data_IF_977856521786
#
_entry.id   IF_977856521786
#
_cell.length_a   1.000
_cell.length_b   1.000
_cell.length_c   1.000
_cell.angle_alpha   90.00
_cell.angle_beta   90.00
_cell.angle_gamma   90.00
#
_symmetry.space_group_name_H-M   'P 1'
#
loop_
_entity.id
_entity.type
_entity.pdbx_description
1 polymer ?
#
# COMPACT_ATOMS: atom_id res chain seq x y z
N UNK A 1 -12.03 -65.15 -11.18
CA UNK A 1 -10.72 -65.64 -10.29
C UNK A 1 -10.41 -64.06 -9.92
N UNK A 2 -9.68 -64.22 -8.89
CA UNK A 2 -9.16 -62.84 -8.58
C UNK A 2 -8.00 -62.77 -8.95
N UNK A 3 -6.94 -61.85 -9.33
CA UNK A 3 -5.68 -61.31 -9.76
C UNK A 3 -5.21 -61.43 -8.43
N UNK A 4 -3.69 -61.88 -9.56
CA UNK A 4 -2.59 -61.85 -8.46
C UNK A 4 -1.18 -60.70 -8.27
N UNK A 5 -0.43 -59.90 -8.03
CA UNK A 5 0.42 -59.41 -8.39
C UNK A 5 1.68 -60.06 -9.44
N UNK A 6 1.96 -61.27 -9.35
CA UNK A 6 2.43 -61.99 -10.07
C UNK A 6 1.91 -62.23 -11.42
N UNK A 7 0.66 -62.35 -11.66
CA UNK A 7 -0.30 -62.20 -13.12
C UNK A 7 -0.53 -61.12 -13.61
N UNK A 8 -0.39 -59.83 -12.89
CA UNK A 8 -0.42 -58.20 -12.83
C UNK A 8 0.94 -57.95 -13.60
N UNK A 9 2.09 -58.49 -12.90
CA UNK A 9 3.39 -58.17 -13.45
C UNK A 9 3.47 -58.89 -14.66
N UNK A 10 3.30 -60.17 -15.16
CA UNK A 10 3.57 -60.82 -16.38
C UNK A 10 2.89 -60.92 -17.10
N UNK A 11 1.53 -60.25 -17.33
CA UNK A 11 0.40 -60.14 -18.18
C UNK A 11 1.00 -59.12 -19.17
N UNK A 12 0.67 -59.81 -20.90
CA UNK A 12 1.29 -58.44 -22.34
C UNK A 12 -0.46 -58.73 -22.64
N UNK A 13 -0.04 -57.49 -23.60
CA UNK A 13 -0.94 -57.25 -24.33
C UNK A 13 -0.95 -58.33 -25.92
N UNK A 14 -2.26 -58.84 -26.06
CA UNK A 14 -2.59 -59.73 -26.74
C UNK A 14 -2.64 -59.29 -28.43
N UNK A 15 -2.28 -57.86 -28.75
CA UNK A 15 -2.00 -57.15 -29.86
C UNK A 15 -3.89 -57.08 -30.56
N UNK A 16 -5.06 -57.19 -29.34
CA UNK A 16 -6.21 -56.94 -29.78
C UNK A 16 -6.64 -55.52 -29.89
N UNK A 17 -6.76 -54.74 -31.02
CA UNK A 17 -7.12 -53.31 -30.58
C UNK A 17 -7.51 -53.28 -29.50
N UNK A 18 -8.69 -53.95 -28.84
CA UNK A 18 -9.72 -53.46 -28.15
C UNK A 18 -8.97 -53.34 -26.72
N UNK A 19 -7.72 -54.04 -26.47
CA UNK A 19 -7.52 -54.20 -25.38
C UNK A 19 -8.02 -55.54 -24.93
N UNK A 20 -7.14 -55.96 -23.58
CA UNK A 20 -7.58 -57.39 -22.93
C UNK A 20 -7.78 -57.15 -21.33
N UNK A 21 -8.72 -57.86 -20.88
CA UNK A 21 -9.70 -57.34 -19.72
C UNK A 21 -9.23 -58.47 -19.17
N UNK A 22 -8.80 -58.08 -17.80
CA UNK A 22 -8.75 -59.81 -16.62
C UNK A 22 -9.33 -58.82 -15.56
N UNK A 23 -10.88 -59.92 -15.05
CA UNK A 23 -11.41 -59.21 -14.15
C UNK A 23 -11.11 -60.07 -12.33
N UNK A 24 -10.99 -58.37 -11.77
CA UNK A 24 -10.45 -59.32 -10.34
C UNK A 24 -11.72 -59.15 -9.13
N UNK A 25 -12.91 -58.64 -10.12
CA UNK A 25 -14.26 -58.88 -9.20
C UNK A 25 -15.34 -58.04 -8.41
N UNK A 26 -16.08 -57.74 -8.19
CA UNK A 26 -16.80 -56.37 -7.74
C UNK A 26 -17.02 -55.68 -8.77
N UNK A 27 -17.01 -56.10 -10.14
CA UNK A 27 -17.08 -55.36 -11.32
C UNK A 27 -15.08 -54.58 -11.40
N UNK A 28 -14.47 -55.01 -10.97
CA UNK A 28 -13.13 -54.47 -11.18
C UNK A 28 -12.60 -55.19 -12.22
N UNK A 29 -11.69 -54.26 -12.82
CA UNK A 29 -10.94 -55.37 -13.81
C UNK A 29 -9.64 -54.55 -14.31
N UNK A 30 -8.36 -55.23 -14.23
CA UNK A 30 -7.65 -54.65 -15.04
C UNK A 30 -7.24 -54.96 -16.85
N UNK A 31 -7.28 -53.59 -17.76
CA UNK A 31 -7.47 -53.11 -18.69
C UNK A 31 -6.67 -53.05 -19.09
N UNK A 32 -5.42 -54.16 -20.07
CA UNK A 32 -4.20 -54.15 -20.40
C UNK A 32 -4.13 -53.60 -22.53
N UNK A 33 -4.08 -52.68 -22.77
CA UNK A 33 -3.79 -52.34 -23.78
C UNK A 33 -2.24 -52.19 -24.24
N UNK A 34 -1.90 -51.94 -25.42
CA UNK A 34 -0.39 -51.78 -26.13
C UNK A 34 0.12 -50.32 -25.38
N UNK A 35 -0.14 -49.19 -24.80
CA UNK A 35 0.27 -48.40 -24.43
C UNK A 35 0.47 -48.31 -22.62
N UNK A 36 -0.34 -49.66 -22.29
CA UNK A 36 0.04 -49.82 -20.41
C UNK A 36 -0.94 -50.40 -19.99
N UNK A 37 -1.28 -50.82 -18.77
CA UNK A 37 -2.55 -51.85 -17.80
C UNK A 37 -2.87 -50.56 -16.94
N UNK A 38 -4.61 -50.63 -17.05
CA UNK A 38 -5.12 -49.45 -16.09
C UNK A 38 -6.14 -50.47 -15.49
N UNK A 39 -6.25 -49.88 -14.24
CA UNK A 39 -7.31 -50.14 -12.87
C UNK A 39 -8.73 -49.33 -13.67
N UNK A 40 -10.19 -50.36 -14.03
CA UNK A 40 -11.57 -49.67 -14.23
C UNK A 40 -12.28 -50.76 -13.41
N UNK A 41 -12.83 -50.05 -12.95
CA UNK A 41 -14.32 -50.82 -12.50
C UNK A 41 -15.44 -50.25 -13.48
N UNK A 42 -16.07 -51.77 -13.70
CA UNK A 42 -17.84 -51.35 -15.07
C UNK A 42 -19.00 -51.70 -13.82
N UNK A 43 -19.73 -50.45 -13.60
CA UNK A 43 -20.74 -50.52 -12.49
C UNK A 43 -22.26 -49.88 -13.81
N UNK A 44 -23.74 -50.48 -12.70
CA UNK A 44 -24.38 -49.51 -13.59
C UNK A 44 -25.22 -48.23 -12.13
N UNK A 45 -25.76 -47.41 -12.61
CA UNK A 45 -26.63 -46.12 -11.99
C UNK A 45 -27.41 -46.02 -13.16
N UNK A 46 -28.56 -45.48 -12.52
CA UNK A 46 -29.91 -45.53 -13.15
C UNK A 46 -30.19 -46.34 -14.82
N UNK A 47 -29.73 -47.72 -14.57
CA UNK A 47 -29.84 -48.29 -16.15
C UNK A 47 -28.95 -48.00 -16.96
N UNK A 48 -28.02 -47.16 -16.94
CA UNK A 48 -26.65 -47.06 -17.60
C UNK A 48 -25.46 -48.13 -17.12
N UNK A 49 -24.63 -48.05 -17.89
CA UNK A 49 -23.30 -49.15 -17.84
C UNK A 49 -22.49 -48.09 -18.19
N UNK A 50 -21.70 -47.82 -17.12
CA UNK A 50 -20.23 -47.19 -16.98
C UNK A 50 -19.09 -47.48 -16.33
N UNK A 51 -17.86 -47.09 -16.95
CA UNK A 51 -16.45 -47.68 -16.36
C UNK A 51 -16.19 -46.39 -15.61
N UNK A 52 -15.74 -46.57 -14.43
CA UNK A 52 -14.63 -45.75 -13.15
C UNK A 52 -13.55 -46.38 -14.11
N UNK A 53 -12.59 -44.71 -13.97
CA UNK A 53 -11.17 -45.09 -14.35
C UNK A 53 -10.20 -45.07 -12.44
N UNK A 54 -9.97 -46.02 -12.25
CA UNK A 54 -8.86 -45.81 -10.73
C UNK A 54 -7.67 -45.66 -10.77
N UNK A 55 -6.64 -45.95 -11.73
CA UNK A 55 -5.02 -45.86 -11.88
C UNK A 55 -4.73 -46.56 -13.02
N UNK A 56 -3.44 -46.29 -12.85
CA UNK A 56 -2.10 -47.46 -13.71
C UNK A 56 -1.86 -47.81 -12.65
N UNK A 57 -1.34 -49.03 -13.39
CA UNK A 57 -0.33 -50.66 -12.99
C UNK A 57 1.22 -49.34 -13.53
N UNK A 58 2.06 -49.23 -12.78
CA UNK A 58 2.02 -50.01 -11.40
C UNK A 58 2.22 -48.81 -10.30
N UNK A 59 1.39 -47.56 -10.39
CA UNK A 59 1.53 -46.39 -9.72
C UNK A 59 0.10 -46.68 -8.68
N UNK A 60 -0.55 -47.50 -8.88
CA UNK A 60 -2.06 -47.60 -8.35
C UNK A 60 -1.37 -49.91 -8.38
N UNK A 61 -1.18 -50.08 -7.18
CA UNK A 61 -1.01 -51.22 -7.18
C UNK A 61 -2.54 -52.01 -7.04
N UNK A 62 -2.63 -53.33 -6.87
CA UNK A 62 -3.83 -54.19 -7.02
C UNK A 62 -4.64 -53.86 -5.42
N UNK A 63 -3.94 -53.80 -4.55
CA UNK A 63 -4.23 -53.35 -3.02
C UNK A 63 -5.27 -52.46 -3.27
N UNK A 64 -4.33 -51.11 -3.40
CA UNK A 64 -5.05 -49.96 -3.77
C UNK A 64 -5.92 -49.76 -4.86
N UNK A 65 -6.09 -50.08 -5.92
CA UNK A 65 -7.03 -50.61 -6.51
C UNK A 65 -8.48 -50.87 -5.83
N UNK A 66 -7.86 -52.19 -5.19
CA UNK A 66 -9.76 -53.16 -4.76
C UNK A 66 -10.21 -51.64 -3.76
N UNK A 67 -9.18 -51.55 -2.30
CA UNK A 67 -9.27 -50.15 -1.50
C UNK A 67 -10.31 -49.15 -2.60
N UNK A 68 -9.83 -48.51 -3.76
CA UNK A 68 -10.66 -47.95 -4.49
C UNK A 68 -11.38 -48.31 -4.90
N UNK A 69 -12.08 -49.36 -5.37
CA UNK A 69 -13.50 -50.54 -5.83
C UNK A 69 -14.30 -50.17 -4.36
N UNK A 70 -14.09 -50.63 -3.27
CA UNK A 70 -14.97 -50.75 -1.97
C UNK A 70 -15.51 -49.36 -1.65
N UNK A 71 -14.51 -48.53 -1.86
CA UNK A 71 -15.01 -46.97 -1.41
C UNK A 71 -15.96 -46.66 -2.62
N UNK A 72 -15.78 -47.04 -4.13
CA UNK A 72 -17.02 -46.40 -5.12
C UNK A 72 -18.29 -47.18 -5.05
N UNK A 73 -17.97 -48.92 -4.39
CA UNK A 73 -19.07 -49.13 -4.08
C UNK A 73 -20.31 -48.91 -3.22
N UNK A 74 -19.29 -48.17 -2.17
CA UNK A 74 -20.08 -47.42 -0.80
C UNK A 74 -20.67 -46.38 -1.35
N UNK A 75 -20.25 -45.31 -2.34
CA UNK A 75 -20.48 -44.28 -3.14
C UNK A 75 -22.08 -44.69 -3.69
N UNK A 76 -22.12 -46.09 -4.43
CA UNK A 76 -22.97 -46.40 -4.96
C UNK A 76 -24.29 -46.64 -4.28
N UNK A 77 -24.16 -47.06 -3.05
CA UNK A 77 -24.80 -47.92 -2.17
C UNK A 77 -25.37 -46.67 -1.65
N UNK A 78 -24.70 -45.03 -1.72
CA UNK A 78 -25.54 -44.02 -1.52
C UNK A 78 -26.39 -43.07 -2.04
N UNK A 79 -25.85 -43.67 -3.59
CA UNK A 79 -26.87 -43.18 -4.95
C UNK A 79 -25.56 -42.14 -5.90
N UNK A 80 -24.65 -41.78 -4.89
CA UNK A 80 -23.91 -41.20 -5.51
C UNK A 80 -22.91 -41.76 -6.66
N UNK A 81 -22.84 -41.01 -7.69
CA UNK A 81 -22.09 -41.17 -9.27
C UNK A 81 -20.47 -41.12 -8.58
N UNK A 82 -19.79 -42.23 -8.62
CA UNK A 82 -18.18 -42.50 -7.95
C UNK A 82 -17.69 -41.45 -9.40
N UNK A 83 -17.82 -41.43 -10.76
CA UNK A 83 -17.26 -40.74 -11.99
C UNK A 83 -17.56 -39.64 -11.72
N UNK A 84 -18.82 -39.09 -11.36
CA UNK A 84 -19.20 -37.96 -11.00
C UNK A 84 -18.36 -37.05 -9.91
N UNK A 85 -18.62 -37.89 -8.71
CA UNK A 85 -17.80 -37.78 -7.62
C UNK A 85 -16.13 -37.00 -7.60
N UNK A 86 -15.92 -38.27 -8.27
CA UNK A 86 -13.81 -38.12 -8.62
C UNK A 86 -13.80 -36.59 -9.91
N UNK A 87 -15.31 -36.41 -10.80
CA UNK A 87 -14.76 -35.19 -11.70
C UNK A 87 -14.93 -33.70 -10.69
N UNK A 88 -15.92 -33.95 -10.01
CA UNK A 88 -15.97 -32.83 -8.94
C UNK A 88 -14.94 -32.53 -7.59
N UNK A 89 -14.20 -33.42 -7.41
CA UNK A 89 -13.11 -33.81 -6.83
C UNK A 89 -12.32 -32.64 -7.36
N UNK A 90 -12.00 -33.22 -8.55
CA UNK A 90 -11.01 -32.89 -9.63
C UNK A 90 -11.13 -31.35 -10.30
N UNK A 91 -12.18 -30.54 -10.27
CA UNK A 91 -12.70 -29.88 -10.67
C UNK A 91 -12.43 -28.93 -9.44
N UNK A 92 -13.19 -29.37 -8.09
CA UNK A 92 -12.54 -28.42 -6.95
C UNK A 92 -11.53 -28.19 -6.52
N UNK A 93 -10.18 -29.26 -6.96
CA UNK A 93 -9.13 -28.77 -6.54
C UNK A 93 -8.47 -27.83 -7.20
N UNK A 94 -8.92 -27.87 -8.98
CA UNK A 94 -8.07 -26.71 -10.02
C UNK A 94 -8.67 -25.61 -9.77
N UNK A 95 -10.00 -25.79 -9.18
CA UNK A 95 -10.26 -24.40 -8.79
C UNK A 95 -10.18 -23.54 -7.40
N UNK A 96 -9.78 -24.31 -6.58
CA UNK A 96 -9.33 -24.25 -5.05
C UNK A 96 -7.13 -23.77 -5.36
N UNK A 97 -6.97 -24.37 -6.37
CA UNK A 97 -5.56 -24.01 -6.83
C UNK A 97 -5.53 -22.73 -7.44
N UNK A 98 -6.81 -22.09 -7.97
CA UNK A 98 -6.65 -20.76 -8.83
C UNK A 98 -7.37 -20.12 -7.75
N UNK A 99 -8.13 -20.19 -6.60
CA UNK A 99 -8.40 -19.19 -5.30
C UNK A 99 -7.55 -19.72 -4.13
N UNK A 100 -6.68 -19.63 -4.52
CA UNK A 100 -5.53 -18.78 -2.91
C UNK A 100 -5.65 -17.73 -2.91
N UNK A 101 -5.36 -17.39 -1.56
CA UNK A 101 -5.32 -15.99 -0.98
C UNK A 101 -4.34 -14.64 -2.17
N UNK A 102 -3.28 -15.50 -1.82
CA UNK A 102 -2.48 -15.25 -2.80
C UNK A 102 -3.04 -14.63 -4.15
N UNK A 103 -3.41 -15.35 -4.80
CA UNK A 103 -3.77 -15.59 -6.36
C UNK A 103 -4.70 -14.74 -6.18
N UNK A 104 -5.60 -14.37 -5.84
CA UNK A 104 -6.76 -13.44 -5.25
C UNK A 104 -6.25 -11.66 -4.84
N UNK A 105 -5.52 -11.75 -3.80
CA UNK A 105 -4.77 -10.74 -3.65
C UNK A 105 -3.97 -9.82 -5.00
N UNK A 106 -3.06 -10.24 -5.57
CA UNK A 106 -2.49 -10.34 -6.69
C UNK A 106 -3.63 -9.72 -8.25
N UNK A 107 -4.63 -10.66 -8.05
CA UNK A 107 -5.51 -10.45 -9.15
C UNK A 107 -6.18 -8.69 -8.42
N UNK A 108 -6.38 -8.11 -6.81
CA UNK A 108 -7.24 -7.69 -6.32
C UNK A 108 -5.92 -6.19 -6.68
N UNK A 109 -4.85 -6.25 -6.32
CA UNK A 109 -3.57 -5.54 -6.51
C UNK A 109 -3.82 -5.26 -7.95
N UNK A 110 -3.88 -5.96 -9.53
CA UNK A 110 -3.40 -5.85 -10.45
C UNK A 110 -4.31 -4.70 -10.77
N UNK A 111 -5.97 -5.00 -10.27
CA UNK A 111 -6.99 -4.21 -10.78
C UNK A 111 -6.69 -2.54 -10.01
N UNK A 112 -6.34 -2.88 -8.88
CA UNK A 112 -6.67 -1.33 -8.21
C UNK A 112 -5.45 -0.57 -8.33
N UNK A 113 -4.19 -1.27 -8.20
CA UNK A 113 -2.66 -0.11 -8.86
C UNK A 113 -2.58 0.90 -9.80
N UNK A 114 -3.87 0.68 -10.76
CA UNK A 114 -3.51 1.64 -11.64
C UNK A 114 -4.59 3.43 -10.89
N UNK A 115 -5.66 2.47 -9.89
CA UNK A 115 -6.05 3.62 -8.93
C UNK A 115 -5.45 4.15 -8.19
N UNK A 116 -4.57 3.89 -7.74
CA UNK A 116 -3.33 4.43 -6.41
C UNK A 116 -2.46 4.91 -7.15
N UNK A 117 -1.99 5.72 -5.91
CA UNK A 117 -0.05 6.12 -6.10
C UNK A 117 0.71 5.25 -6.28
N UNK A 118 1.74 5.21 -7.26
CA UNK A 118 2.46 3.93 -7.38
C UNK A 118 3.04 3.50 -5.80
N UNK A 119 3.81 4.48 -5.20
CA UNK A 119 4.14 4.00 -3.88
C UNK A 119 3.44 3.51 -2.80
N UNK A 120 1.80 3.50 -3.10
CA UNK A 120 0.97 3.09 -2.36
C UNK A 120 0.50 1.61 -2.51
N UNK A 121 0.41 1.63 -4.07
CA UNK A 121 0.27 0.67 -5.14
C UNK A 121 1.76 -0.79 -4.84
N UNK A 122 2.90 -0.03 -4.50
CA UNK A 122 4.15 -1.42 -4.32
C UNK A 122 4.11 -1.18 -2.70
N UNK A 123 3.97 -0.52 -1.76
CA UNK A 123 3.81 -0.86 -0.28
C UNK A 123 2.70 -2.03 -0.16
N UNK A 124 1.40 -1.64 -0.88
CA UNK A 124 0.14 -2.34 -0.28
C UNK A 124 1.09 -4.30 -0.79
N UNK A 125 1.45 -4.43 -2.02
CA UNK A 125 1.76 -5.47 -2.14
C UNK A 125 2.90 -6.18 -1.84
N UNK A 126 3.99 -5.64 -1.46
CA UNK A 126 5.40 -5.65 -0.72
C UNK A 126 4.94 -6.07 0.97
N UNK A 127 3.85 -5.48 1.43
CA UNK A 127 3.27 -5.78 3.10
C UNK A 127 2.80 -7.02 2.99
N UNK A 128 2.10 -7.57 1.71
CA UNK A 128 1.22 -8.84 1.75
C UNK A 128 1.95 -9.90 1.43
N UNK A 129 2.98 -9.93 0.08
CA UNK A 129 4.29 -10.78 0.17
C UNK A 129 5.04 -11.01 1.35
N UNK A 130 5.57 -10.10 2.40
CA UNK A 130 6.45 -10.09 3.46
C UNK A 130 5.86 -11.01 4.73
N UNK A 131 4.08 -10.71 4.90
CA UNK A 131 3.36 -10.79 5.68
C UNK A 131 2.00 -11.97 6.00
N UNK A 132 1.50 -11.60 4.99
CA UNK A 132 0.54 -12.64 4.66
C UNK A 132 0.68 -13.81 3.57
N UNK A 133 1.27 -13.91 2.49
CA UNK A 133 1.65 -14.95 1.74
C UNK A 133 2.37 -15.72 2.27
N UNK A 134 3.34 -15.58 2.62
CA UNK A 134 4.23 -16.85 3.59
C UNK A 134 3.26 -17.21 4.99
N UNK A 135 1.72 -17.26 5.15
CA UNK A 135 1.04 -17.92 6.25
C UNK A 135 0.09 -18.30 5.60
N UNK A 136 -0.68 -17.31 4.54
CA UNK A 136 -2.11 -17.91 3.81
C UNK A 136 -1.93 -18.02 2.40
N UNK A 137 -1.24 -17.61 1.91
CA UNK A 137 -1.27 -17.41 0.37
C UNK A 137 -1.33 -18.70 -0.64
N UNK A 138 -0.45 -19.90 0.39
CA UNK A 138 -1.38 -21.43 -0.91
C UNK A 138 -2.62 -21.51 -0.29
N UNK A 139 -3.48 -20.83 0.68
CA UNK A 139 -4.44 -21.35 1.49
C UNK A 139 -5.95 -20.91 0.16
N UNK A 140 -6.49 -21.49 -0.24
CA UNK A 140 -8.07 -21.77 -0.63
C UNK A 140 -9.18 -20.99 0.51
N UNK A 141 -9.36 -19.79 -0.41
CA UNK A 141 -10.16 -18.75 0.42
C UNK A 141 -10.93 -19.31 1.41
N UNK A 142 -12.17 -19.89 0.66
CA UNK A 142 -12.79 -20.83 1.66
C UNK A 142 -12.47 -21.56 2.81
N UNK A 143 -10.92 -21.38 3.04
CA UNK A 143 -10.75 -22.66 4.13
C UNK A 143 -9.64 -21.68 5.10
N UNK A 144 -10.02 -20.66 4.99
CA UNK A 144 -9.51 -19.67 5.67
C UNK A 144 -10.60 -19.15 6.51
N UNK A 145 -10.25 -19.05 8.21
CA UNK A 145 -11.05 -18.66 8.63
C UNK A 145 -11.00 -16.93 10.12
N UNK A 146 -11.79 -16.78 10.43
CA UNK A 146 -10.90 -15.10 10.96
C UNK A 146 -9.61 -15.61 11.74
N UNK A 147 -9.97 -16.76 12.71
CA UNK A 147 -8.57 -17.03 13.54
C UNK A 147 -7.27 -16.94 12.60
N UNK A 148 -7.37 -17.50 11.59
CA UNK A 148 -6.33 -17.96 10.75
C UNK A 148 -5.52 -16.44 10.29
N UNK A 149 -6.30 -15.57 10.09
CA UNK A 149 -6.46 -14.51 9.58
C UNK A 149 -5.49 -13.64 11.06
N UNK A 150 -6.37 -13.55 12.27
CA UNK A 150 -5.76 -13.09 13.30
C UNK A 150 -4.73 -13.70 13.95
N UNK A 151 -4.19 -15.06 13.86
CA UNK A 151 -2.90 -15.86 13.71
C UNK A 151 -1.79 -14.78 13.19
N UNK A 152 -2.14 -14.92 11.68
CA UNK A 152 -1.32 -13.96 10.96
C UNK A 152 -0.69 -12.83 11.43
N UNK A 153 -1.98 -11.99 11.95
CA UNK A 153 -1.82 -10.85 12.04
C UNK A 153 -0.81 -10.42 13.67
N UNK A 154 -1.21 -11.53 14.40
CA UNK A 154 -0.82 -11.51 15.81
C UNK A 154 1.03 -11.28 15.50
N UNK A 155 1.50 -12.45 14.52
CA UNK A 155 3.16 -12.32 14.52
C UNK A 155 3.66 -11.13 13.75
N UNK A 156 2.99 -10.40 13.78
CA UNK A 156 3.19 -9.16 12.79
C UNK A 156 3.20 -8.19 14.17
N UNK A 157 2.15 -8.18 15.19
CA UNK A 157 1.92 -7.30 16.09
C UNK A 157 2.79 -7.96 17.47
N UNK A 158 3.44 -8.98 17.37
CA UNK A 158 4.37 -9.67 18.21
C UNK A 158 5.82 -8.81 18.05
N UNK A 159 5.88 -8.64 16.85
CA UNK A 159 7.30 -7.50 16.92
C UNK A 159 7.18 -5.87 16.85
N UNK A 160 6.20 -5.85 17.26
CA UNK A 160 5.86 -4.22 17.78
C UNK A 160 5.71 -3.74 16.67
N UNK A 161 5.00 -3.74 15.72
CA UNK A 161 5.16 -3.29 14.57
C UNK A 161 3.35 -3.14 14.22
N UNK A 162 2.79 -2.14 15.46
CA UNK A 162 1.22 -2.46 15.63
C UNK A 162 0.34 -1.84 13.97
N UNK A 163 0.66 -0.48 13.36
CA UNK A 163 0.76 0.23 12.51
C UNK A 163 0.47 -1.04 11.29
N UNK A 164 1.36 -1.59 11.23
CA UNK A 164 1.61 -2.23 10.03
C UNK A 164 0.64 -3.45 9.86
N UNK A 165 0.27 -4.28 11.39
CA UNK A 165 -0.86 -4.68 11.86
C UNK A 165 -2.09 -4.70 11.44
N UNK A 166 -2.66 -3.31 11.56
CA UNK A 166 -3.92 -2.79 11.49
C UNK A 166 -4.05 -2.53 9.62
N UNK A 167 -3.03 -1.92 9.19
CA UNK A 167 -2.73 -1.83 7.77
C UNK A 167 -3.04 -2.88 7.04
N UNK A 168 -2.29 -4.57 7.41
CA UNK A 168 -2.35 -5.88 7.21
C UNK A 168 -3.83 -6.27 6.98
N UNK A 169 -4.31 -6.14 8.08
CA UNK A 169 -5.82 -6.28 8.15
C UNK A 169 -7.03 -5.29 7.86
N UNK A 170 -6.62 -4.52 7.42
CA UNK A 170 -7.15 -3.34 5.89
C UNK A 170 -6.94 -4.49 4.93
N UNK A 171 -5.75 -4.91 4.54
CA UNK A 171 -5.65 -5.15 3.12
C UNK A 171 -5.85 -6.84 3.01
N UNK A 172 -6.08 -7.67 3.90
CA UNK A 172 -6.85 -8.99 3.96
C UNK A 172 -8.43 -8.44 3.68
N UNK A 173 -9.08 -7.64 4.53
CA UNK A 173 -10.49 -7.26 4.47
C UNK A 173 -10.92 -6.84 3.04
N UNK A 174 -9.55 -6.12 2.16
CA UNK A 174 -9.63 -5.45 0.70
C UNK A 174 -9.84 -7.16 -0.45
N UNK A 175 -9.40 -8.26 -0.03
CA UNK A 175 -8.90 -8.81 -0.58
C UNK A 175 -10.53 -10.30 -0.37
N UNK A 176 -10.34 -10.36 0.90
CA UNK A 176 -11.73 -11.06 1.27
C UNK A 176 -12.90 -10.16 0.39
N UNK A 177 -13.09 -9.20 0.78
CA UNK A 177 -14.12 -8.18 0.41
C UNK A 177 -14.43 -8.30 -1.23
N UNK A 178 -13.05 -8.05 -1.91
CA UNK A 178 -13.80 -8.68 -3.49
C UNK A 178 -13.62 -10.46 -3.92
N UNK A 179 -12.98 -10.97 -3.18
CA UNK A 179 -12.99 -12.82 -3.42
C UNK A 179 -15.09 -12.77 -2.92
N UNK A 180 -15.75 -12.31 -2.22
CA UNK A 180 -16.85 -12.04 -2.04
C UNK A 180 -17.53 -11.26 -3.28
N UNK A 181 -17.31 -10.12 -3.72
CA UNK A 181 -17.64 -9.59 -4.83
C UNK A 181 -17.66 -10.40 -6.08
N UNK A 182 -16.86 -11.43 -5.96
CA UNK A 182 -16.63 -12.03 -7.51
C UNK A 182 -16.90 -13.61 -7.41
N UNK A 183 -17.99 -13.53 -6.32
CA UNK A 183 -18.66 -15.00 -5.94
C UNK A 183 -17.28 -15.95 -5.45
N UNK A 184 -16.47 -15.79 -5.28
CA UNK A 184 -15.26 -16.68 -5.01
C UNK A 184 -15.69 -17.48 -3.47
N UNK A 185 -16.38 -16.65 -2.97
CA UNK A 185 -16.55 -17.20 -1.02
C UNK A 185 -17.53 -16.12 -0.53
N UNK A 186 -18.51 -16.61 0.15
CA UNK A 186 -20.25 -16.49 0.61
C UNK A 186 -19.49 -15.03 1.89
N UNK A 187 -19.07 -15.29 2.30
CA UNK A 187 -18.46 -14.11 3.79
C UNK A 187 -16.72 -13.76 4.00
N UNK A 188 -16.66 -12.19 4.17
CA UNK A 188 -15.63 -12.05 4.47
C UNK A 188 -15.68 -12.50 6.18
N UNK A 189 -14.19 -12.72 6.60
CA UNK A 189 -14.05 -13.68 8.22
C UNK A 189 -13.18 -12.29 8.36
N UNK A 190 -12.96 -11.34 8.17
CA UNK A 190 -12.30 -9.95 8.59
C UNK A 190 -12.90 -9.05 9.36
N UNK A 191 -14.13 -8.51 9.11
CA UNK A 191 -15.11 -7.56 10.67
C UNK A 191 -15.01 -7.71 11.43
N UNK A 192 -15.18 -8.76 11.44
CA UNK A 192 -15.12 -9.06 13.29
C UNK A 192 -14.14 -9.75 14.05
N UNK A 193 -12.86 -9.06 13.32
CA UNK A 193 -11.31 -8.96 13.89
C UNK A 193 -11.25 -7.65 14.36
N UNK A 194 -12.19 -6.44 14.06
CA UNK A 194 -11.87 -4.97 14.75
C UNK A 194 -11.91 -5.20 16.21
N UNK A 195 -10.87 -4.67 16.55
CA UNK A 195 -10.58 -4.60 18.38
C UNK A 195 -9.74 -5.84 18.38
N UNK A 196 -9.22 -7.25 17.53
CA UNK A 196 -8.63 -7.94 18.21
C UNK A 196 -7.22 -7.60 17.84
N UNK A 197 -6.65 -6.69 17.93
CA UNK A 197 -5.31 -6.07 18.20
C UNK A 197 -4.89 -5.12 19.07
N UNK A 198 -3.69 -4.40 19.56
CA UNK A 198 -3.50 -4.23 20.00
C UNK A 198 -3.23 -2.65 19.56
N UNK A 199 -4.13 -1.66 20.52
CA UNK A 199 -4.44 -0.29 19.68
C UNK A 199 -3.22 0.11 19.47
N UNK A 200 -2.93 1.05 17.95
CA UNK A 200 -1.97 1.91 17.83
C UNK A 200 -2.12 3.19 17.76
N UNK A 201 -1.47 3.40 19.13
CA UNK A 201 -1.66 5.32 19.71
C UNK A 201 -0.47 5.49 18.44
N UNK A 202 -1.29 6.42 17.44
CA UNK A 202 -0.54 7.23 16.78
C UNK A 202 0.45 8.63 17.52
N UNK A 203 1.79 8.16 17.32
CA UNK A 203 2.31 10.07 17.66
C UNK A 203 2.75 10.90 16.47
N UNK A 204 2.05 12.32 17.33
CA UNK A 204 2.28 13.10 16.09
C UNK A 204 3.62 13.67 16.21
N UNK A 205 3.58 14.08 14.95
CA UNK A 205 5.36 14.45 14.25
C UNK A 205 5.71 15.72 15.41
N UNK A 206 7.06 15.32 15.95
CA UNK A 206 7.53 16.55 16.93
C UNK A 206 7.67 17.92 16.13
N UNK A 207 7.20 19.12 16.78
CA UNK A 207 7.37 20.18 16.21
C UNK A 207 7.59 21.30 17.28
N UNK A 208 8.84 21.60 17.41
CA UNK A 208 8.74 23.03 18.83
C UNK A 208 8.13 24.11 18.10
N UNK A 209 7.57 24.62 19.00
CA UNK A 209 6.17 25.42 18.67
C UNK A 209 5.94 26.96 19.70
N UNK A 210 7.12 26.48 20.90
CA UNK A 210 7.61 27.83 21.66
C UNK A 210 8.18 28.79 21.28
N UNK A 211 8.03 29.97 21.09
CA UNK A 211 8.69 30.76 20.68
C UNK A 211 10.21 31.31 20.56
N UNK A 212 10.55 31.15 21.98
CA UNK A 212 12.32 30.78 22.87
C UNK A 212 12.76 29.87 21.86
N UNK A 213 12.59 28.40 21.69
CA UNK A 213 12.98 27.72 21.06
C UNK A 213 12.68 27.51 19.44
N UNK A 214 11.67 28.19 18.99
CA UNK A 214 12.04 28.66 17.46
C UNK A 214 12.96 29.46 16.98
N UNK A 215 12.73 30.46 18.39
CA UNK A 215 14.30 31.40 17.81
C UNK A 215 15.60 30.22 17.77
N UNK A 216 15.90 29.67 18.74
CA UNK A 216 17.37 28.37 18.61
C UNK A 216 16.77 27.79 17.61
N UNK A 217 15.78 27.21 17.28
CA UNK A 217 15.94 26.14 15.96
C UNK A 217 16.46 27.14 14.69
N UNK A 218 16.19 28.25 14.23
CA UNK A 218 15.53 29.53 13.32
C UNK A 218 17.56 29.90 13.31
N UNK A 219 17.83 30.31 14.57
CA UNK A 219 19.59 30.43 14.81
C UNK A 219 20.22 29.62 13.97
N UNK A 220 20.35 28.04 14.75
CA UNK A 220 20.77 26.70 14.29
C UNK A 220 20.62 26.98 12.79
N UNK A 221 19.60 26.77 12.22
CA UNK A 221 19.08 26.74 11.11
C UNK A 221 20.06 27.86 9.79
N UNK A 222 20.36 29.16 10.59
CA UNK A 222 21.20 29.92 10.02
C UNK A 222 22.84 29.93 9.94
N UNK A 223 22.95 28.96 11.27
CA UNK A 223 24.44 28.89 11.42
C UNK A 223 24.93 27.53 10.89
N UNK A 224 24.10 26.47 10.15
CA UNK A 224 24.42 25.53 9.51
C UNK A 224 25.55 25.80 8.00
N UNK A 225 26.33 25.04 8.29
CA UNK A 225 27.51 25.10 7.31
C UNK A 225 27.15 23.87 5.97
N UNK A 226 25.86 23.29 6.13
CA UNK A 226 25.91 22.31 5.22
C UNK A 226 25.89 22.81 3.87
N UNK A 227 25.45 22.05 2.91
CA UNK A 227 24.84 22.58 1.25
C UNK A 227 23.85 23.65 1.06
N UNK A 228 24.31 24.33 0.13
CA UNK A 228 23.63 25.99 -0.26
C UNK A 228 22.37 25.43 -0.03
N UNK A 229 22.12 24.35 -1.06
CA UNK A 229 20.60 23.94 -1.37
C UNK A 229 19.82 23.54 -0.23
N UNK A 230 20.72 22.58 0.94
CA UNK A 230 20.10 22.15 2.27
C UNK A 230 19.63 23.56 3.09
N UNK A 231 20.46 24.04 3.32
CA UNK A 231 20.23 25.55 4.26
C UNK A 231 19.16 25.72 3.55
N UNK A 232 19.02 26.48 2.40
CA UNK A 232 17.61 27.10 1.79
C UNK A 232 16.50 26.34 2.22
N UNK A 233 16.48 24.98 1.46
CA UNK A 233 15.42 24.08 2.12
C UNK A 233 15.15 23.75 3.34
N UNK A 234 15.56 24.37 4.39
CA UNK A 234 15.23 24.16 5.59
C UNK A 234 14.77 25.75 6.25
N UNK A 235 15.47 26.55 5.75
CA UNK A 235 14.47 28.03 6.06
C UNK A 235 13.40 28.01 5.06
N UNK A 236 13.19 27.65 3.97
CA UNK A 236 11.86 27.37 3.29
C UNK A 236 10.91 26.59 3.92
N UNK A 237 11.49 25.62 4.63
CA UNK A 237 10.33 24.55 4.96
C UNK A 237 9.31 25.21 6.11
N UNK A 238 10.67 26.21 7.02
CA UNK A 238 9.68 27.57 7.81
C UNK A 238 8.74 28.08 7.57
N UNK A 239 9.07 28.69 6.32
CA UNK A 239 7.85 29.91 5.44
C UNK A 239 6.97 28.94 4.87
N UNK A 240 7.06 27.97 4.55
CA UNK A 240 6.22 27.38 3.26
C UNK A 240 4.91 26.51 3.75
N UNK A 241 4.87 26.01 4.92
CA UNK A 241 4.15 25.49 5.60
C UNK A 241 3.76 24.26 4.37
N UNK A 242 4.29 23.70 3.47
CA UNK A 242 4.37 22.73 2.54
C UNK A 242 4.68 21.40 3.03
N UNK A 243 4.49 20.18 2.88
CA UNK A 243 4.53 18.85 3.27
C UNK A 243 6.55 18.83 2.89
N UNK A 244 7.35 17.81 3.13
CA UNK A 244 8.76 17.69 2.93
C UNK A 244 8.82 17.21 1.80
N UNK A 245 8.11 16.54 1.45
CA UNK A 245 8.07 15.88 -0.63
C UNK A 245 8.09 17.35 -1.53
N UNK A 246 6.95 18.25 -1.48
CA UNK A 246 6.35 19.43 -1.82
C UNK A 246 7.67 20.31 -1.79
N UNK A 247 8.59 20.48 -1.04
CA UNK A 247 9.20 21.60 -0.71
C UNK A 247 10.84 20.82 -1.62
N UNK A 248 11.34 19.39 -1.05
CA UNK A 248 12.11 18.82 -1.99
C UNK A 248 12.27 18.56 -3.34
N UNK A 249 10.68 18.57 -4.14
CA UNK A 249 10.72 18.25 -5.38
C UNK A 249 10.11 19.70 -5.54
N UNK A 250 10.40 20.89 -5.29
CA UNK A 250 10.39 22.12 -6.13
C UNK A 250 10.66 21.92 -7.09
N UNK A 251 10.37 22.66 -8.21
CA UNK A 251 10.60 23.21 -9.98
C UNK A 251 10.99 24.81 -9.98
N UNK A 252 11.98 24.88 -10.49
CA UNK A 252 11.88 26.46 -11.06
C UNK A 252 11.27 27.18 -11.68
N UNK A 253 10.13 25.89 -12.64
CA UNK A 253 9.34 26.72 -13.24
C UNK A 253 7.63 26.84 -12.81
N UNK A 254 7.58 26.40 -11.23
CA UNK A 254 6.79 26.98 -10.35
C UNK A 254 6.81 28.23 -9.72
N UNK A 255 7.82 28.59 -9.87
CA UNK A 255 7.92 30.07 -9.48
C UNK A 255 7.96 31.07 -10.39
N UNK A 256 6.84 31.89 -9.73
CA UNK A 256 6.77 33.07 -10.67
C UNK A 256 7.53 34.37 -9.90
N UNK A 257 8.63 35.09 -9.75
CA UNK A 257 9.39 35.78 -8.90
C UNK A 257 8.83 37.24 -9.24
N UNK A 258 7.93 37.77 -9.92
CA UNK A 258 6.90 38.68 -10.79
C UNK A 258 5.86 38.65 -9.80
N UNK A 259 5.09 37.84 -9.34
CA UNK A 259 4.06 37.87 -8.62
C UNK A 259 4.41 37.68 -7.20
N UNK A 260 5.02 36.76 -7.12
CA UNK A 260 6.06 36.67 -5.55
C UNK A 260 5.24 35.46 -5.77
N UNK A 261 4.92 34.37 -6.20
CA UNK A 261 4.47 32.97 -6.09
C UNK A 261 4.69 31.57 -6.49
N UNK A 262 4.48 30.57 -6.09
CA UNK A 262 4.77 29.32 -6.15
C UNK A 262 3.92 28.23 -6.38
N UNK A 263 3.75 28.13 -7.49
CA UNK A 263 2.48 27.38 -8.01
C UNK A 263 2.40 25.90 -8.05
N UNK A 264 2.45 24.96 -6.44
CA UNK A 264 2.69 23.68 -7.18
C UNK A 264 1.17 22.37 -7.81
N UNK A 265 1.89 22.28 -8.75
CA UNK A 265 1.09 21.21 -9.74
C UNK A 265 0.31 20.39 -9.32
N UNK A 266 -1.11 20.19 -9.51
CA UNK A 266 -1.77 18.53 -8.91
C UNK A 266 -1.38 17.51 -8.84
N UNK A 267 -0.45 17.65 -9.89
CA UNK A 267 0.15 15.84 -10.01
C UNK A 267 1.54 15.91 -8.61
N UNK A 268 2.05 17.19 -8.66
CA UNK A 268 2.88 16.82 -7.38
C UNK A 268 2.26 17.29 -6.00
N UNK A 269 0.93 17.09 -5.96
CA UNK A 269 0.04 17.37 -3.94
C UNK A 269 0.03 15.74 -4.07
N UNK A 270 -0.15 15.84 -2.44
CA UNK A 270 -0.67 14.61 -2.22
C UNK A 270 -2.16 14.73 -1.80
N UNK A 271 -2.76 14.10 -3.37
CA UNK A 271 -3.91 13.96 -3.64
C UNK A 271 -4.33 12.26 -4.51
N UNK A 272 -6.12 12.48 -4.14
CA UNK A 272 -6.24 11.27 -5.39
C UNK A 272 -5.30 11.11 -6.66
N UNK A 273 -6.22 10.40 -7.45
CA UNK A 273 -5.21 10.16 -8.75
C UNK A 273 -6.10 10.92 -9.37
N UNK A 274 -7.64 10.95 -9.31
CA UNK A 274 -7.98 11.86 -10.16
C UNK A 274 -7.79 13.41 -9.73
N UNK A 275 -7.78 13.63 -8.68
CA UNK A 275 -7.52 15.07 -8.53
C UNK A 275 -5.89 15.52 -8.71
N UNK A 276 -5.36 14.56 -8.96
CA UNK A 276 -3.77 14.80 -9.19
C UNK A 276 -3.80 14.90 -10.98
N UNK A 277 -5.31 14.64 -11.64
CA UNK A 277 -5.07 15.04 -13.57
C UNK A 277 -5.98 16.46 -13.49
N UNK A 278 -7.40 16.03 -12.26
CA UNK A 278 -8.23 17.30 -12.98
C UNK A 278 -8.38 18.41 -11.58
N UNK A 279 -7.74 18.03 -10.86
CA UNK A 279 -7.54 19.10 -9.84
C UNK A 279 -6.95 20.44 -10.07
N UNK A 280 -7.01 22.13 -9.11
CA UNK A 280 -6.46 22.72 -9.22
C UNK A 280 -5.26 22.71 -8.65
N UNK A 281 -3.82 23.54 -9.34
CA UNK A 281 -2.50 23.37 -8.79
C UNK A 281 -3.29 24.94 -7.42
N UNK A 282 -1.91 24.23 -6.74
CA UNK A 282 -1.82 25.09 -5.01
C UNK A 282 -1.04 26.08 -5.47
N UNK A 283 -1.65 27.25 -5.41
CA UNK A 283 -1.31 28.69 -5.32
C UNK A 283 -0.58 28.70 -3.58
N UNK A 284 0.98 29.50 -3.78
CA UNK A 284 1.54 29.84 -2.37
C UNK A 284 2.38 30.86 -2.72
N UNK A 285 1.66 32.14 -2.13
CA UNK A 285 1.99 33.29 -2.09
C UNK A 285 3.41 33.67 -1.08
N UNK A 286 4.30 34.39 -1.75
CA UNK A 286 5.92 33.97 -1.01
C UNK A 286 6.01 35.35 -0.26
N UNK A 287 6.49 35.36 0.59
CA UNK A 287 6.91 36.74 1.37
C UNK A 287 8.36 37.21 0.81
N UNK A 288 8.79 38.69 1.14
CA UNK A 288 9.89 38.72 0.72
C UNK A 288 11.30 38.27 1.09
N UNK A 289 11.34 37.30 2.49
CA UNK A 289 12.29 36.53 2.92
C UNK A 289 12.42 35.16 1.86
N UNK A 290 11.45 34.44 1.50
CA UNK A 290 11.67 33.27 0.45
C UNK A 290 11.46 33.92 -0.67
N UNK A 291 11.63 34.82 -1.24
CA UNK A 291 12.33 35.17 -2.38
C UNK A 291 13.53 35.67 -2.48
N UNK A 292 14.16 36.34 -1.62
CA UNK A 292 15.58 36.29 -1.19
C UNK A 292 16.77 35.07 -1.03
N UNK A 293 15.76 34.24 -0.30
CA UNK A 293 16.42 32.87 -0.51
C UNK A 293 16.40 32.34 -1.59
N UNK A 294 15.28 31.87 -2.62
CA UNK A 294 15.43 31.59 -3.53
C UNK A 294 16.48 32.02 -4.83
N UNK A 295 16.47 33.51 -4.76
CA UNK A 295 17.21 34.48 -5.45
C UNK A 295 18.61 34.06 -5.31
N UNK A 296 19.03 33.77 -4.19
CA UNK A 296 20.20 33.55 -3.61
C UNK A 296 21.09 32.01 -4.18
N UNK A 297 19.64 31.25 -4.49
CA UNK A 297 19.93 30.19 -4.84
C UNK A 297 19.69 30.03 -6.11
N UNK A 298 19.32 30.85 -6.98
CA UNK A 298 19.04 30.55 -8.48
C UNK A 298 20.39 30.19 -9.14
N UNK A 299 21.44 31.47 -9.25
CA UNK A 299 22.76 31.17 -9.61
C UNK A 299 23.63 29.86 -10.06
N UNK A 300 23.20 28.87 -8.56
CA UNK A 300 23.51 27.67 -7.99
C UNK A 300 23.25 26.87 -8.85
N UNK A 301 21.52 26.74 -9.20
CA UNK A 301 20.89 25.53 -9.64
C UNK A 301 20.06 25.72 -10.56
N UNK A 302 19.80 26.90 -10.82
CA UNK A 302 18.64 27.22 -12.25
C UNK A 302 18.62 27.19 -13.18
N UNK A 303 20.20 26.72 -13.98
CA UNK A 303 19.74 25.54 -15.31
C UNK A 303 19.51 25.01 -15.18
N UNK A 304 18.95 24.12 -13.56
CA UNK A 304 18.66 22.74 -13.57
C UNK A 304 17.01 22.85 -14.01
N UNK A 305 15.81 21.25 -13.73
CA UNK A 305 14.86 21.49 -13.25
C UNK A 305 14.34 21.90 -11.77
N UNK A 306 15.21 21.26 -10.78
CA UNK A 306 14.95 21.54 -9.38
C UNK A 306 15.52 22.76 -8.66
N UNK A 307 14.68 23.43 -7.86
CA UNK A 307 15.37 24.15 -6.97
C UNK A 307 16.44 23.90 -6.02
N UNK A 308 15.81 22.07 -5.59
CA UNK A 308 16.51 21.57 -4.78
C UNK A 308 17.00 19.90 -5.68
N UNK A 309 18.09 20.16 -6.08
CA UNK A 309 18.42 19.23 -6.80
C UNK A 309 19.25 17.99 -6.03
N UNK A 310 19.41 16.88 -6.46
CA UNK A 310 20.04 15.25 -5.86
C UNK A 310 21.46 15.72 -5.56
N UNK A 311 22.28 15.56 -4.44
CA UNK A 311 23.66 15.48 -4.08
C UNK A 311 24.13 14.83 -5.33
N UNK A 312 24.53 13.76 -5.76
CA UNK A 312 24.94 13.19 -6.74
C UNK A 312 24.17 13.01 -7.58
N UNK A 313 23.08 13.55 -8.14
CA UNK A 313 22.17 13.81 -9.80
C UNK A 313 21.33 14.45 -9.71
N UNK A 314 21.66 15.31 -10.70
CA UNK A 314 20.53 16.90 -11.00
C UNK A 314 19.19 16.02 -11.23
N UNK A 315 19.17 15.17 -12.15
CA UNK A 315 17.95 14.51 -12.61
C UNK A 315 16.82 14.02 -11.65
N UNK A 316 17.02 14.27 -10.35
CA UNK A 316 16.34 13.79 -9.32
C UNK A 316 16.15 14.83 -7.72
N UNK A 317 15.07 15.14 -7.50
CA UNK A 317 15.32 16.25 -6.49
C UNK A 317 15.69 15.53 -5.30
N UNK A 318 16.52 16.43 -4.45
CA UNK A 318 16.84 16.26 -3.15
C UNK A 318 16.49 15.21 -2.01
N UNK A 319 17.11 14.29 -1.84
CA UNK A 319 16.25 13.09 -1.04
C UNK A 319 15.32 13.57 -0.07
N UNK A 320 13.94 12.83 0.09
CA UNK A 320 13.63 12.48 1.27
C UNK A 320 13.55 13.28 2.37
N UNK A 321 15.06 12.33 2.99
CA UNK A 321 15.36 12.32 4.34
C UNK A 321 16.38 13.14 4.17
N UNK A 322 16.79 14.27 3.38
CA UNK A 322 18.13 15.17 3.63
C UNK A 322 17.64 16.34 4.77
N UNK A 323 16.85 16.89 4.55
CA UNK A 323 16.07 17.83 5.43
C UNK A 323 16.36 16.84 6.84
N UNK A 324 15.29 16.01 7.24
CA UNK A 324 15.54 15.45 9.21
C UNK A 324 16.78 15.30 8.99
N UNK A 325 17.83 14.61 7.98
CA UNK A 325 19.42 14.47 8.57
C UNK A 325 19.87 15.36 8.51
N UNK A 326 20.13 17.09 7.98
CA UNK A 326 20.15 18.50 8.36
C UNK A 326 19.36 18.10 9.93
N UNK A 327 18.51 18.47 10.31
CA UNK A 327 18.21 18.72 11.53
C UNK A 327 18.46 18.00 12.62
N UNK A 328 18.94 16.83 12.59
CA UNK A 328 19.83 15.65 13.49
C UNK A 328 21.49 16.21 13.41
N UNK A 329 21.60 16.90 12.82
CA UNK A 329 23.40 17.36 12.77
C UNK A 329 22.95 18.66 13.27
N UNK A 330 21.74 19.41 13.73
CA UNK A 330 21.47 21.01 14.47
C UNK A 330 21.28 20.30 15.82
N UNK A 331 21.31 19.16 16.37
CA UNK A 331 21.01 18.52 17.24
C UNK A 331 19.15 18.46 17.34
N UNK A 332 18.70 18.77 16.41
CA UNK A 332 17.25 18.77 16.88
C UNK A 332 16.77 16.87 16.40
N UNK A 333 16.87 16.24 17.16
CA UNK A 333 15.98 14.96 17.23
C UNK A 333 14.83 14.41 16.58
N UNK A 334 14.57 13.63 16.62
CA UNK A 334 12.98 12.78 15.76
C UNK A 334 11.86 13.17 17.03
N UNK A 335 12.65 13.27 18.66
CA UNK A 335 11.53 13.44 19.45
C UNK A 335 11.41 15.33 19.59
N UNK A 336 12.26 15.89 19.05
CA UNK A 336 12.28 17.61 18.89
C UNK A 336 11.79 18.30 17.63
N UNK A 337 12.32 17.75 16.44
CA UNK A 337 11.52 18.99 15.61
C UNK A 337 11.71 17.95 14.31
N UNK A 338 11.04 17.60 13.38
CA UNK A 338 11.58 16.69 11.84
C UNK A 338 10.91 17.75 10.84
N UNK A 339 10.96 17.51 9.79
CA UNK A 339 10.40 18.35 8.49
C UNK A 339 9.28 18.35 8.23
N UNK A 340 8.32 17.25 8.88
CA UNK A 340 6.75 17.82 9.15
C UNK A 340 6.62 19.04 10.00
N UNK A 341 7.39 18.59 11.32
CA UNK A 341 6.96 19.57 12.40
C UNK A 341 7.33 21.10 12.02
N UNK A 342 7.64 21.18 10.79
CA UNK A 342 7.59 22.55 10.25
C UNK A 342 5.86 23.19 10.37
N UNK A 343 5.18 22.29 9.64
CA UNK A 343 4.08 22.70 9.34
C UNK A 343 2.76 22.80 10.35
N UNK A 344 3.43 22.04 11.69
CA UNK A 344 2.94 22.16 12.69
C UNK A 344 3.14 23.26 13.21
N UNK A 345 4.35 23.10 13.84
CA UNK A 345 4.58 25.24 14.12
C UNK A 345 3.97 25.96 13.42
N UNK A 346 4.20 26.18 11.66
CA UNK A 346 3.51 27.27 11.58
C UNK A 346 1.88 27.32 12.26
N UNK A 347 1.19 25.96 12.00
CA UNK A 347 -0.31 25.99 11.95
C UNK A 347 -0.58 26.23 13.94
N UNK A 348 0.11 25.61 14.68
CA UNK A 348 0.21 25.98 16.03
C UNK A 348 0.41 27.46 16.38
N UNK A 349 1.53 28.02 15.95
CA UNK A 349 1.86 29.30 16.28
C UNK A 349 0.76 30.39 15.60
N UNK A 350 0.35 30.42 14.20
CA UNK A 350 -0.20 31.46 13.90
C UNK A 350 -1.64 30.79 14.12
N UNK A 351 -2.30 30.05 14.56
CA UNK A 351 -3.28 30.13 15.77
C UNK A 351 -3.26 30.62 17.30
N UNK A 352 -2.14 30.53 17.63
CA UNK A 352 -1.97 30.81 19.07
C UNK A 352 -1.08 32.49 19.09
N UNK A 353 -0.57 32.89 18.46
CA UNK A 353 0.46 33.86 18.78
C UNK A 353 -0.08 35.03 17.72
N UNK A 354 -0.46 34.72 16.46
CA UNK A 354 -1.23 35.79 15.82
C UNK A 354 -2.42 36.21 15.91
N UNK A 355 -3.38 37.05 16.79
CA UNK A 355 -4.14 37.60 16.59
C UNK A 355 -4.98 38.23 14.98
N UNK A 356 -6.21 37.96 14.26
CA UNK A 356 -7.03 38.72 13.29
C UNK A 356 -6.36 37.75 12.04
N UNK A 357 -5.71 36.53 12.15
CA UNK A 357 -5.70 35.36 11.17
C UNK A 357 -7.01 34.20 10.95
N UNK A 358 -7.28 34.37 10.23
CA UNK A 358 -8.53 33.90 10.15
C UNK A 358 -8.05 32.14 9.72
N UNK A 359 -8.24 31.22 10.80
CA UNK A 359 -7.92 29.52 10.60
C UNK A 359 -8.10 28.85 9.02
N UNK A 360 -9.07 29.28 8.54
CA UNK A 360 -9.37 28.82 7.06
C UNK A 360 -8.09 29.54 6.05
N UNK A 361 -7.77 30.69 6.61
CA UNK A 361 -6.73 30.98 5.36
C UNK A 361 -5.07 30.08 5.58
N UNK A 362 -5.26 29.84 6.82
CA UNK A 362 -3.92 28.73 7.33
C UNK A 362 -4.51 27.27 6.60
N UNK A 363 -5.43 26.94 7.14
CA UNK A 363 -6.16 25.56 6.20
C UNK A 363 -5.41 25.75 5.00
N UNK A 364 -6.26 26.91 4.12
CA UNK A 364 -5.69 26.70 2.94
C UNK A 364 -4.21 26.84 2.15
N UNK A 365 -3.44 27.82 3.49
CA UNK A 365 -2.37 27.57 2.93
C UNK A 365 -1.16 25.98 3.12
N UNK A 366 -2.09 25.08 3.88
CA UNK A 366 -1.55 23.55 4.31
C UNK A 366 -2.29 22.93 3.27
N UNK A 367 -2.78 23.27 2.44
CA UNK A 367 -3.54 22.99 1.19
C UNK A 367 -4.32 21.52 1.98
N UNK A 368 -4.93 22.04 2.56
CA UNK A 368 -6.17 21.21 3.43
C UNK A 368 -7.60 21.48 2.81
N UNK A 369 -8.55 20.48 2.40
CA UNK A 369 -9.76 20.96 2.03
C UNK A 369 -10.30 21.01 3.34
N UNK A 370 -11.44 21.69 3.12
CA UNK A 370 -12.64 21.46 4.02
C UNK A 370 -13.31 20.38 4.32
N UNK A 371 -13.72 19.56 5.31
CA UNK A 371 -14.00 18.20 6.07
C UNK A 371 -15.87 18.80 6.09
N UNK A 372 -16.24 17.66 4.83
CA UNK A 372 -18.04 17.76 5.51
C UNK A 372 -18.68 17.52 4.28
N UNK A 373 -19.68 17.01 4.21
CA UNK A 373 -20.57 16.79 2.78
C UNK A 373 -20.91 17.92 1.82
N UNK A 374 -20.68 18.70 2.60
CA UNK A 374 -20.91 20.43 1.79
C UNK A 374 -19.82 20.95 1.11
N UNK A 375 -18.11 20.93 2.47
CA UNK A 375 -17.29 21.40 2.24
C UNK A 375 -16.41 21.50 1.08
N UNK A 376 -16.74 20.58 0.53
CA UNK A 376 -15.85 20.38 -1.27
C UNK A 376 -16.63 20.91 -2.46
N UNK A 377 -17.76 20.84 -2.71
CA UNK A 377 -18.02 21.41 -3.51
C UNK A 377 -18.56 22.88 -3.64
N UNK A 378 -18.31 23.69 -2.64
CA UNK A 378 -18.64 25.61 -2.61
C UNK A 378 -16.91 26.01 -2.62
N UNK A 379 -15.77 25.32 -2.06
CA UNK A 379 -15.22 26.42 -1.86
C UNK A 379 -14.07 26.78 -2.97
N UNK A 380 -14.67 27.76 -3.50
CA UNK A 380 -14.25 28.73 -3.98
C UNK A 380 -13.33 29.86 -3.89
N UNK A 381 -12.70 29.69 -2.42
CA UNK A 381 -11.83 30.96 -1.69
C UNK A 381 -10.68 30.40 -1.64
N UNK A 382 -9.80 31.43 -2.05
CA UNK A 382 -8.33 31.13 -1.86
C UNK A 382 -7.63 32.18 -1.17
N UNK A 383 -8.37 33.35 -1.10
CA UNK A 383 -7.55 34.24 0.50
C UNK A 383 -6.77 34.79 -0.24
N UNK A 384 -6.42 34.95 -1.57
CA UNK A 384 -4.82 35.52 -1.91
C UNK A 384 -4.60 36.59 -1.49
N UNK A 385 -5.13 38.19 -1.11
CA UNK A 385 -4.55 38.84 -0.59
C UNK A 385 -4.43 38.78 0.92
N UNK A 386 -5.03 38.10 1.29
CA UNK A 386 -5.38 37.88 3.08
C UNK A 386 -3.73 36.97 3.09
N UNK A 387 -3.62 35.98 2.25
CA UNK A 387 -2.81 34.94 2.11
C UNK A 387 -1.79 36.01 2.19
N UNK A 388 -1.30 36.77 1.16
CA UNK A 388 -0.22 37.25 0.97
C UNK A 388 0.15 38.08 2.15
N UNK A 389 -0.75 38.84 2.89
CA UNK A 389 -0.13 39.53 4.62
C UNK A 389 0.02 38.63 5.24
N UNK A 390 -0.53 37.42 5.39
CA UNK A 390 -0.43 36.52 6.64
C UNK A 390 1.00 35.89 6.16
N UNK A 391 1.26 35.69 5.49
CA UNK A 391 2.70 34.70 4.94
C UNK A 391 4.01 36.06 5.36
N UNK A 392 3.31 37.53 4.94
CA UNK A 392 4.38 38.61 4.77
C UNK A 392 4.61 38.37 6.25
N UNK A 393 3.75 38.42 7.33
CA UNK A 393 3.75 38.64 9.28
C UNK A 393 4.29 37.12 9.43
N UNK A 394 3.88 36.36 9.22
CA UNK A 394 4.53 35.23 9.69
C UNK A 394 6.22 35.26 9.56
N UNK A 395 6.72 35.57 7.99
CA UNK A 395 8.18 35.63 7.82
C UNK A 395 8.78 36.57 8.48
N UNK A 396 8.27 38.21 8.89
CA UNK A 396 8.64 38.80 10.10
C UNK A 396 8.88 38.23 11.23
N UNK A 397 7.50 37.64 11.88
CA UNK A 397 7.74 37.06 13.15
C UNK A 397 8.35 36.34 13.36
N UNK A 398 8.83 35.01 12.12
CA UNK A 398 10.22 34.66 12.35
C UNK A 398 11.74 35.17 12.36
N UNK A 399 11.53 35.89 11.77
CA UNK A 399 12.52 37.02 11.37
C UNK A 399 12.94 37.48 13.38
N UNK A 400 12.19 38.24 13.80
CA UNK A 400 12.26 38.46 15.07
C UNK A 400 12.20 37.39 15.89
N UNK A 401 11.67 36.54 15.87
CA UNK A 401 12.06 35.47 16.74
C UNK A 401 13.62 34.80 16.90
N UNK A 402 14.31 34.72 15.38
CA UNK A 402 15.60 34.69 15.17
C UNK A 402 16.67 35.86 15.66
N UNK A 403 16.18 36.70 15.31
CA UNK A 403 17.18 37.81 16.09
C UNK A 403 17.39 37.83 17.31
N UNK A 404 16.15 37.71 17.98
CA UNK A 404 15.97 37.84 19.90
C UNK A 404 15.43 39.37 20.12
N UNK A 405 15.29 40.15 19.33
CA UNK A 405 15.19 41.92 19.33
C UNK A 405 14.15 42.06 18.19
N UNK A 406 13.15 42.63 18.61
CA UNK A 406 12.18 44.33 17.71
C UNK A 406 12.76 45.57 17.51
N UNK A 407 13.37 44.95 16.18
CA UNK A 407 14.21 45.80 15.03
C UNK A 407 13.34 47.48 14.84
N UNK A 408 13.21 47.79 16.16
CA UNK A 408 12.08 49.50 15.87
C UNK A 408 13.28 50.60 14.88
N UNK A 409 12.72 50.90 13.19
CA UNK A 409 13.48 51.99 12.31
C UNK A 409 13.08 53.13 13.17
N UNK A 410 14.21 53.62 13.64
CA UNK A 410 14.53 55.02 14.38
C UNK A 410 13.97 56.12 12.93
N UNK A 411 13.89 55.86 11.64
CA UNK A 411 13.73 57.08 10.45
C UNK A 411 12.70 56.11 9.33
N UNK A 412 11.79 56.19 9.42
CA UNK A 412 10.89 55.92 8.06
C UNK A 412 11.44 57.19 7.13
N UNK A 413 12.25 56.63 5.61
CA UNK A 413 12.67 57.82 4.84
C UNK A 413 11.27 58.60 5.00
N UNK A 414 11.06 59.89 4.87
CA UNK A 414 10.16 60.42 4.10
C UNK A 414 10.22 60.52 3.09
N UNK A 415 9.47 60.48 2.12
CA UNK A 415 9.13 59.61 0.53
C UNK A 415 10.06 60.61 -0.48
#
# INVERSE_FOLDING_TARGET
>A
MALTDTFIKNVKHSGKPAGDKYSDGGGMFLHVKAVGKYWRMAYRMHDKQKTLYIGVYPAVSLAQARKARDTAKEQLAQGIDPSTAKQEDKHAAKVAATNTYEAVAREFHQLKAPSWSESHAHKWLRMNELYLFPVLGTRPLEKIKAKDVLAALRKVEAKGILSTAHDLQQMAGQVFRYAVQTGRIEQNPVPDLKGALQPHVAKHFAAVTEPAQVGALLRAIDGYTGLPTTVAALQLAALFFQRPGNIRAMEWAWIDFDKAMLTIPPADMKRTRHEKVNGKPHYLPLAKQAITILRALQPLTGSGRYVFPGARSTSRPMSDNTINAALKRLDFGSDDHVAHGFRAMARTMLAERMTGIDANMVEAQLAHGKSGPLGSAYDRAEYMEQRRAMMQTWADYLDRLRTGADIIPLHSKAA
#
